data_IF_279476007667
#
_entry.id   IF_279476007667
#
_cell.length_a   1.000
_cell.length_b   1.000
_cell.length_c   1.000
_cell.angle_alpha   90.00
_cell.angle_beta   90.00
_cell.angle_gamma   90.00
#
_symmetry.space_group_name_H-M   'P 1'
#
loop_
_entity.id
_entity.type
_entity.pdbx_description
1 polymer ?
#
# COMPACT_ATOMS: atom_id res chain seq x y z
N UNK A 1 -9.14 -9.97 -11.56
CA UNK A 1 -7.85 -9.08 -10.45
C UNK A 1 -8.53 -9.42 -9.49
N UNK A 2 -9.15 -10.49 -8.53
CA UNK A 2 -9.52 -10.75 -7.04
C UNK A 2 -8.99 -10.10 -5.97
N UNK A 3 -7.51 -9.92 -6.05
CA UNK A 3 -6.38 -9.79 -5.18
C UNK A 3 -5.34 -8.72 -5.05
N UNK A 4 -4.64 -8.44 -4.59
CA UNK A 4 -3.40 -7.44 -4.00
C UNK A 4 -2.61 -7.81 -2.83
N UNK A 5 -1.62 -7.26 -2.95
CA UNK A 5 -0.88 -7.29 -1.51
C UNK A 5 -0.40 -6.01 -1.18
N UNK A 6 -0.83 -5.54 0.60
CA UNK A 6 -0.36 -4.33 0.69
C UNK A 6 0.49 -4.62 2.03
N UNK A 7 1.39 -3.66 2.36
CA UNK A 7 2.28 -3.65 3.79
C UNK A 7 0.92 -3.17 5.04
N UNK A 8 0.31 -2.67 5.61
CA UNK A 8 -0.22 -2.63 6.85
C UNK A 8 0.82 -1.26 7.59
N UNK A 9 -0.31 0.03 7.82
CA UNK A 9 0.48 0.79 8.67
C UNK A 9 0.09 1.16 9.87
N UNK A 10 1.06 1.72 10.91
CA UNK A 10 0.18 2.22 12.54
C UNK A 10 -0.95 2.40 12.41
N UNK A 11 -1.67 2.00 13.37
CA UNK A 11 -3.18 2.49 13.11
C UNK A 11 -3.82 3.93 13.71
N UNK A 12 -2.75 4.85 14.36
CA UNK A 12 -3.10 5.66 14.51
C UNK A 12 -2.57 6.79 13.54
N UNK A 13 -1.93 6.52 12.28
CA UNK A 13 -1.45 6.62 11.23
C UNK A 13 -2.94 6.51 10.19
N UNK A 14 -3.34 5.64 10.27
CA UNK A 14 -4.15 5.22 9.57
C UNK A 14 -5.47 5.77 9.21
N UNK A 15 -5.93 5.89 10.74
CA UNK A 15 -7.08 7.10 11.76
C UNK A 15 -6.63 7.92 10.71
N UNK A 16 -5.70 9.04 11.02
CA UNK A 16 -5.44 10.42 10.31
C UNK A 16 -5.48 9.82 9.12
N UNK A 17 -4.88 9.59 8.35
CA UNK A 17 -5.52 9.52 6.37
C UNK A 17 -6.70 9.30 6.47
N UNK A 18 -7.63 8.11 7.11
CA UNK A 18 -9.24 8.08 7.10
C UNK A 18 -10.09 9.50 7.17
N UNK A 19 -9.50 10.13 8.37
CA UNK A 19 -10.13 10.75 8.73
C UNK A 19 -10.49 12.56 7.62
N UNK A 20 -8.66 12.33 7.10
CA UNK A 20 -8.23 13.37 5.86
C UNK A 20 -9.52 13.16 4.89
N UNK A 21 -8.91 11.15 4.40
CA UNK A 21 -10.05 11.10 3.20
C UNK A 21 -11.56 11.57 3.20
N UNK A 22 -12.14 11.23 4.23
CA UNK A 22 -13.66 11.21 4.36
C UNK A 22 -14.17 13.09 4.65
N UNK A 23 -12.53 14.03 4.64
CA UNK A 23 -13.58 15.60 4.45
C UNK A 23 -13.42 15.76 2.77
N UNK A 24 -12.59 14.75 2.06
CA UNK A 24 -12.77 14.92 0.72
C UNK A 24 -13.92 13.71 0.03
N UNK A 25 -14.80 12.77 0.97
CA UNK A 25 -15.32 12.08 0.63
C UNK A 25 -14.48 10.49 -0.04
N UNK A 26 -13.51 10.89 -0.17
CA UNK A 26 -12.71 9.94 -0.41
C UNK A 26 -12.41 8.50 -0.08
N UNK A 27 -13.55 7.47 -0.61
CA UNK A 27 -13.54 6.29 -0.04
C UNK A 27 -13.33 5.27 -0.58
N UNK A 28 -12.40 4.44 -0.46
CA UNK A 28 -11.35 3.44 -1.03
C UNK A 28 -10.79 2.46 -0.01
N UNK A 29 -10.31 1.65 -0.72
CA UNK A 29 -9.28 0.19 0.54
C UNK A 29 -8.41 1.28 1.59
N UNK A 30 -8.70 0.42 2.56
CA UNK A 30 -7.94 0.94 3.98
C UNK A 30 -6.54 1.53 3.32
N UNK A 31 -5.95 2.53 4.15
CA UNK A 31 -4.34 3.14 4.05
C UNK A 31 -3.31 1.84 3.99
N UNK A 32 -2.96 1.83 3.19
CA UNK A 32 -1.96 0.52 2.58
C UNK A 32 -0.76 0.94 1.69
N UNK A 33 0.54 0.31 1.68
CA UNK A 33 1.41 0.47 0.92
C UNK A 33 1.39 -0.44 -0.05
N UNK A 34 1.49 -0.52 -1.54
CA UNK A 34 1.32 -1.59 -2.22
C UNK A 34 2.48 -2.20 -2.27
N UNK A 35 2.35 -3.84 -1.95
CA UNK A 35 3.51 -4.11 -2.09
C UNK A 35 3.56 -4.92 -3.53
N UNK A 36 2.29 -6.09 -3.88
CA UNK A 36 2.26 -6.57 -5.41
C UNK A 36 0.29 -5.67 -5.95
N UNK A 37 0.38 -5.15 -6.84
CA UNK A 37 -0.51 -4.12 -7.90
C UNK A 37 -1.30 -5.90 -8.44
N UNK A 38 -3.51 -5.57 -8.14
CA UNK A 38 -3.98 -6.53 -8.69
C UNK A 38 -3.24 -6.67 -9.87
N UNK A 39 -3.30 -6.35 -10.99
CA UNK A 39 -2.88 -6.83 -12.16
C UNK A 39 -1.68 -7.91 -12.34
N UNK A 40 -0.62 -8.13 -11.26
CA UNK A 40 0.39 -8.82 -11.65
C UNK A 40 -0.20 -10.18 -10.90
N UNK A 41 -1.05 -10.08 -10.22
CA UNK A 41 -1.43 -11.33 -9.25
C UNK A 41 -2.22 -12.37 -9.65
N UNK A 42 -2.89 -13.61 -9.52
CA UNK A 42 -3.14 -14.79 -10.30
C UNK A 42 -4.56 -14.39 -9.76
N UNK A 43 -5.84 -14.91 -10.68
CA UNK A 43 -7.66 -14.89 -9.99
C UNK A 43 -7.52 -15.81 -8.73
N UNK A 44 -6.81 -16.59 -7.92
CA UNK A 44 -6.32 -17.79 -7.90
C UNK A 44 -6.06 -17.40 -6.26
N UNK A 45 -5.94 -18.06 -5.09
CA UNK A 45 -5.38 -17.81 -4.04
C UNK A 45 -4.24 -18.85 -4.07
N UNK A 46 -4.14 -19.88 -4.45
CA UNK A 46 -2.77 -20.78 -4.20
C UNK A 46 -1.49 -19.99 -4.33
N UNK A 47 -1.16 -18.66 -4.51
CA UNK A 47 0.24 -17.90 -4.88
C UNK A 47 0.07 -17.18 -3.06
N UNK A 48 -0.46 -17.83 -2.26
CA UNK A 48 -0.81 -17.58 -0.72
C UNK A 48 0.62 -18.45 0.04
N UNK A 49 0.45 -19.56 -0.48
CA UNK A 49 0.96 -20.57 0.20
C UNK A 49 2.88 -19.72 0.31
N UNK A 50 2.74 -19.71 -1.46
CA UNK A 50 4.64 -19.28 -2.00
C UNK A 50 4.77 -17.64 -1.27
N UNK A 51 3.81 -17.12 -1.09
CA UNK A 51 3.95 -15.93 -0.18
C UNK A 51 4.53 -16.19 1.20
N UNK A 52 3.58 -17.06 1.83
CA UNK A 52 3.62 -17.60 3.36
C UNK A 52 5.42 -17.79 3.44
N UNK A 53 6.00 -18.85 2.52
CA UNK A 53 7.54 -19.47 2.49
C UNK A 53 8.57 -18.30 2.22
N UNK A 54 7.56 -16.56 1.40
CA UNK A 54 8.90 -15.57 1.47
C UNK A 54 8.82 -15.07 2.75
N UNK A 55 7.59 -14.66 3.34
CA UNK A 55 7.69 -14.00 4.44
C UNK A 55 8.13 -14.26 5.99
N UNK A 56 8.35 -15.99 6.17
CA UNK A 56 8.62 -16.57 6.88
C UNK A 56 10.33 -16.29 6.91
N UNK A 57 11.21 -16.00 5.88
CA UNK A 57 12.31 -15.94 5.89
C UNK A 57 12.96 -14.79 5.91
N UNK A 58 11.94 -13.61 6.18
CA UNK A 58 12.26 -12.28 6.40
C UNK A 58 12.04 -11.89 7.25
N UNK A 59 12.74 -11.11 7.97
CA UNK A 59 12.85 -10.48 9.45
C UNK A 59 12.29 -9.29 9.50
N UNK A 60 11.26 -8.97 10.75
CA UNK A 60 10.69 -7.68 10.67
C UNK A 60 11.60 -6.49 10.68
N UNK A 61 11.44 -5.61 9.60
CA UNK A 61 12.31 -4.19 8.96
C UNK A 61 11.38 -2.83 9.53
N UNK A 62 12.03 -2.14 9.60
CA UNK A 62 11.94 -0.26 9.85
C UNK A 62 11.36 -0.07 8.38
N UNK A 63 9.98 0.79 8.55
CA UNK A 63 9.49 1.60 7.63
C UNK A 63 9.44 2.97 7.69
N UNK A 64 10.09 3.96 7.17
CA UNK A 64 10.20 5.36 7.14
C UNK A 64 8.97 6.42 6.48
N UNK A 65 8.19 6.27 7.00
CA UNK A 65 7.09 7.57 6.53
C UNK A 65 7.91 8.83 6.22
N UNK A 66 7.89 9.42 5.21
CA UNK A 66 8.63 10.77 4.81
C UNK A 66 7.84 11.82 4.22
N UNK A 67 8.17 13.02 3.65
CA UNK A 67 7.41 13.73 3.14
C UNK A 67 6.02 13.54 2.27
N UNK A 68 5.37 14.57 1.92
CA UNK A 68 4.46 14.41 0.90
C UNK A 68 5.11 14.52 -0.64
N UNK A 69 4.62 14.14 -1.82
CA UNK A 69 5.07 13.55 -2.56
C UNK A 69 3.80 13.21 -3.88
N UNK A 70 3.98 13.14 -5.14
CA UNK A 70 2.96 13.59 -5.69
C UNK A 70 3.07 12.47 -7.39
N UNK A 71 2.17 12.30 -7.87
CA UNK A 71 2.71 11.37 -9.62
C UNK A 71 2.02 12.27 -10.22
N UNK A 72 2.70 12.43 -11.34
CA UNK A 72 1.64 13.85 -12.11
C UNK A 72 0.79 14.85 -11.60
N UNK A 73 -0.29 15.15 -11.85
CA UNK A 73 -1.52 15.26 -11.50
C UNK A 73 -2.51 14.66 -10.59
N UNK A 74 -2.20 13.37 -10.11
CA UNK A 74 -3.47 12.27 -10.14
C UNK A 74 -2.95 11.76 -8.83
N UNK A 75 -2.09 11.87 -8.59
CA UNK A 75 -1.78 10.99 -7.57
C UNK A 75 -1.16 11.67 -5.95
N UNK A 76 -1.61 12.61 -4.46
CA UNK A 76 -0.96 12.40 -3.27
C UNK A 76 -0.70 11.15 -2.71
N UNK A 77 0.71 11.47 -2.49
CA UNK A 77 0.80 10.22 -1.34
C UNK A 77 2.04 10.59 -0.51
N UNK A 78 2.18 9.65 0.87
CA UNK A 78 3.67 9.95 1.75
C UNK A 78 4.23 8.91 1.05
N UNK A 79 5.15 9.88 0.62
CA UNK A 79 6.61 9.10 0.48
C UNK A 79 6.87 8.08 1.21
N UNK A 80 7.55 6.63 1.23
CA UNK A 80 8.10 5.90 1.50
C UNK A 80 9.21 5.38 1.78
N UNK A 81 10.48 5.18 2.52
CA UNK A 81 11.91 5.00 3.05
C UNK A 81 11.46 3.77 3.12
N UNK A 82 12.31 2.17 2.96
CA UNK A 82 12.37 1.09 3.41
C UNK A 82 13.42 0.25 2.27
N UNK A 83 14.59 0.03 2.80
CA UNK A 83 15.33 -0.98 1.70
C UNK A 83 14.57 -2.62 2.00
N UNK A 84 13.95 -3.03 3.25
CA UNK A 84 13.58 -3.94 3.45
C UNK A 84 12.28 -4.34 2.64
N UNK A 85 11.16 -3.62 2.38
CA UNK A 85 9.93 -3.08 1.45
C UNK A 85 10.37 -3.43 0.21
N UNK A 86 11.31 -3.06 0.05
CA UNK A 86 11.84 -3.48 -1.44
C UNK A 86 12.38 -5.03 -1.94
N UNK A 87 13.41 -5.11 -0.72
CA UNK A 87 13.92 -6.59 -1.06
C UNK A 87 12.59 -7.30 -1.19
N UNK A 88 11.24 -7.27 0.22
CA UNK A 88 10.45 -8.07 0.25
C UNK A 88 9.81 -8.00 -1.22
N UNK A 89 9.36 -7.11 -2.17
CA UNK A 89 9.18 -6.96 -3.32
C UNK A 89 9.44 -7.88 -4.30
N UNK A 90 10.60 -7.99 -4.27
CA UNK A 90 11.86 -8.26 -5.39
C UNK A 90 11.44 -9.80 -4.83
N UNK A 91 11.90 -9.93 -3.73
CA UNK A 91 11.40 -11.56 -3.38
C UNK A 91 10.20 -12.42 -3.67
N UNK A 92 9.19 -11.60 -3.47
CA UNK A 92 7.31 -12.07 -3.94
C UNK A 92 7.93 -12.23 -5.23
N UNK A 93 8.34 -11.05 -6.02
CA UNK A 93 8.06 -10.79 -7.81
C UNK A 93 8.77 -12.35 -7.86
N UNK A 94 10.28 -12.48 -7.79
CA UNK A 94 10.95 -13.64 -8.07
C UNK A 94 10.02 -14.71 -7.75
N UNK A 95 9.71 -14.94 -6.12
CA UNK A 95 8.97 -16.33 -6.00
C UNK A 95 7.97 -16.61 -7.08
N UNK A 96 6.79 -15.86 -7.23
CA UNK A 96 5.76 -16.11 -8.13
C UNK A 96 6.02 -16.13 -9.21
N UNK A 97 7.45 -15.56 -9.84
CA UNK A 97 7.64 -15.43 -11.37
C UNK A 97 7.15 -14.19 -11.76
N UNK A 98 6.82 -13.30 -10.98
CA UNK A 98 6.03 -11.81 -11.76
C UNK A 98 7.01 -11.22 -12.80
N UNK A 99 6.25 -10.44 -13.74
CA UNK A 99 6.43 -9.26 -14.60
C UNK A 99 6.84 -7.94 -13.38
N UNK A 100 7.81 -7.79 -13.57
CA UNK A 100 8.39 -6.14 -13.40
C UNK A 100 7.46 -5.13 -14.20
N UNK A 101 7.12 -4.10 -13.46
CA UNK A 101 7.07 -2.95 -14.46
C UNK A 101 8.05 -2.21 -14.82
N UNK A 102 7.93 -1.54 -15.74
CA UNK A 102 9.02 -0.80 -16.67
C UNK A 102 9.75 0.36 -15.52
N UNK A 103 9.01 1.08 -14.51
CA UNK A 103 9.10 2.25 -14.35
C UNK A 103 9.87 1.84 -12.68
N UNK A 104 9.94 0.33 -12.13
CA UNK A 104 10.28 -0.32 -11.08
C UNK A 104 9.27 -0.11 -9.63
N UNK A 105 9.47 -0.52 -8.66
CA UNK A 105 9.02 -0.20 -7.82
C UNK A 105 9.26 1.31 -6.95
N UNK A 106 7.97 1.88 -6.73
CA UNK A 106 8.12 3.10 -6.30
C UNK A 106 7.13 2.73 -4.71
N UNK A 107 7.49 2.38 -3.65
CA UNK A 107 7.25 2.62 -1.85
C UNK A 107 6.34 3.66 -2.43
N UNK A 108 4.96 3.91 -1.90
CA UNK A 108 4.12 5.11 -1.70
C UNK A 108 2.93 4.82 -0.61
N UNK A 109 2.38 5.48 0.29
CA UNK A 109 1.15 5.48 0.57
C UNK A 109 0.06 6.46 0.34
N UNK A 110 -1.01 5.77 -0.65
CA UNK A 110 -1.66 6.87 -1.39
C UNK A 110 -2.75 7.70 -0.05
N UNK A 111 -2.52 8.92 -0.49
CA UNK A 111 -3.68 9.47 0.39
C UNK A 111 -5.06 9.87 -0.67
N UNK A 112 -5.14 10.57 -1.78
CA UNK A 112 -5.89 10.51 -2.92
C UNK A 112 -5.71 9.99 -4.00
N UNK A 113 -6.02 9.75 -5.02
CA UNK A 113 -5.89 9.44 -6.13
C UNK A 113 -7.25 10.46 -7.24
N UNK A 114 -7.18 11.45 -7.95
CA UNK A 114 -7.90 11.20 -8.64
C UNK A 114 -8.54 10.46 -9.87
N UNK A 115 -9.82 10.68 -9.77
CA UNK A 115 -10.56 9.48 -11.29
C UNK A 115 -11.25 10.58 -12.18
N UNK A 116 -11.20 9.86 -13.12
CA UNK A 116 -11.89 10.61 -14.26
C UNK A 116 -13.35 11.24 -13.99
N UNK A 117 -13.89 10.77 -13.17
CA UNK A 117 -15.80 10.81 -13.20
C UNK A 117 -15.78 11.94 -11.39
N UNK A 118 -14.38 11.73 -11.00
CA UNK A 118 -14.33 12.32 -9.76
C UNK A 118 -13.23 13.21 -9.53
N UNK A 119 -13.07 14.69 -9.87
CA UNK A 119 -12.27 15.05 -9.95
C UNK A 119 -11.63 15.63 -8.46
N UNK A 120 -9.89 15.83 -8.00
CA UNK A 120 -9.78 16.20 -6.15
C UNK A 120 -9.02 17.53 -6.75
N UNK A 121 -9.17 18.57 -5.90
CA UNK A 121 -8.44 19.39 -5.68
C UNK A 121 -6.45 18.97 -4.86
N UNK A 122 -6.10 18.58 -5.26
CA UNK A 122 -4.70 17.71 -4.87
C UNK A 122 -4.22 19.13 -3.91
N UNK A 123 -4.16 20.50 -4.50
CA UNK A 123 -3.43 21.46 -3.70
C UNK A 123 -4.27 21.67 -2.59
N UNK A 124 -5.35 21.64 -2.30
CA UNK A 124 -6.20 21.67 -1.61
C UNK A 124 -5.90 20.58 0.00
N UNK A 125 -5.70 19.13 -1.06
CA UNK A 125 -5.88 17.95 0.10
C UNK A 125 -4.10 18.21 0.63
N UNK A 126 -3.42 18.52 -0.84
CA UNK A 126 -1.85 18.15 0.46
C UNK A 126 -1.82 19.34 1.57
N UNK A 127 -2.27 20.86 1.33
CA UNK A 127 -2.21 21.80 2.76
C UNK A 127 -2.91 21.48 3.83
N UNK A 128 -3.89 20.47 4.03
CA UNK A 128 -4.23 19.52 5.02
C UNK A 128 -3.72 18.61 4.98
N UNK A 129 -3.08 18.09 4.32
CA UNK A 129 -2.33 16.48 4.66
C UNK A 129 -1.18 17.13 5.29
N UNK A 130 -0.26 18.17 5.19
CA UNK A 130 0.67 18.31 5.76
C UNK A 130 0.63 18.69 7.37
N UNK A 131 -0.15 19.49 7.59
CA UNK A 131 -1.28 19.62 8.82
C UNK A 131 -1.55 18.52 9.38
N UNK A 132 -1.83 17.55 9.17
CA UNK A 132 -2.85 16.35 9.55
C UNK A 132 -1.59 15.54 9.69
N UNK A 133 -1.15 15.25 8.51
CA UNK A 133 0.29 13.74 8.71
C UNK A 133 1.32 14.06 8.90
N UNK A 134 1.73 14.73 9.06
CA UNK A 134 3.73 15.26 9.76
C UNK A 134 3.38 15.79 11.01
N UNK A 135 4.28 15.59 11.55
CA UNK A 135 5.92 14.17 11.21
C UNK A 135 5.02 13.25 10.73
N UNK A 136 5.65 12.60 9.59
CA UNK A 136 5.37 11.19 9.09
C UNK A 136 6.20 10.11 10.21
N UNK A 137 5.47 9.05 11.04
CA UNK A 137 5.96 7.80 11.81
C UNK A 137 6.72 7.09 10.93
N UNK A 138 7.59 6.53 11.90
CA UNK A 138 8.63 5.26 11.51
C UNK A 138 8.02 4.18 12.38
N UNK A 139 8.40 3.24 11.74
CA UNK A 139 7.80 2.12 12.50
C UNK A 139 8.25 0.38 11.47
N UNK A 140 8.26 -0.47 12.52
CA UNK A 140 8.76 -1.55 12.53
C UNK A 140 7.50 -2.28 11.57
N UNK A 141 7.57 -2.87 10.25
CA UNK A 141 6.73 -3.84 10.01
C UNK A 141 6.99 -5.02 10.51
N UNK A 142 5.82 -5.78 10.64
CA UNK A 142 5.80 -7.00 11.34
C UNK A 142 5.02 -8.24 10.51
N UNK A 143 3.78 -7.86 9.21
CA UNK A 143 3.17 -8.66 8.56
C UNK A 143 2.95 -8.33 7.25
N UNK A 144 2.51 -8.84 6.24
CA UNK A 144 1.80 -8.00 4.80
C UNK A 144 -0.05 -8.53 5.02
N UNK A 145 -0.40 -7.94 4.47
CA UNK A 145 -1.90 -8.40 4.49
C UNK A 145 -2.72 -8.28 3.12
N UNK A 146 -2.88 -9.38 3.20
CA UNK A 146 -3.68 -9.91 1.15
C UNK A 146 -4.84 -9.58 1.19
N UNK A 147 -5.38 -8.54 0.43
CA UNK A 147 -6.64 -8.15 0.07
C UNK A 147 -7.32 -8.75 -0.96
N UNK A 148 -8.68 -8.98 -0.64
CA UNK A 148 -9.76 -9.37 -1.93
C UNK A 148 -10.50 -8.55 -2.67
N UNK A 149 -10.99 -8.51 -3.42
CA UNK A 149 -12.52 -7.65 -3.98
C UNK A 149 -13.43 -8.90 -3.37
N UNK A 150 -14.52 -8.49 -2.92
CA UNK A 150 -15.56 -9.54 -3.11
C UNK A 150 -16.82 -9.30 -4.27
N UNK A 151 -16.72 -8.33 -4.94
CA UNK A 151 -17.59 -8.32 -5.81
C UNK A 151 -16.51 -7.10 -7.07
N UNK A 152 -17.31 -7.42 -8.71
CA UNK A 152 -16.59 -6.63 -9.08
C UNK A 152 -16.84 -5.19 -8.85
N UNK A 153 -15.74 -4.40 -9.20
CA UNK A 153 -15.44 -2.53 -8.72
C UNK A 153 -15.94 -2.73 -7.18
N UNK A 154 -15.87 -3.27 -6.30
CA UNK A 154 -16.13 -3.13 -4.86
C UNK A 154 -14.33 -2.68 -4.35
N UNK A 155 -15.05 -1.87 -3.24
CA UNK A 155 -13.60 -1.90 -2.50
C UNK A 155 -13.01 -3.36 -2.25
N UNK A 156 -11.16 -3.57 -2.26
CA UNK A 156 -10.75 -4.42 -1.55
C UNK A 156 -10.74 -4.98 -0.06
N UNK A 157 -11.06 -5.72 0.71
CA UNK A 157 -10.55 -6.14 2.02
C UNK A 157 -9.75 -6.68 2.37
N UNK A 158 -9.45 -6.74 3.53
CA UNK A 158 -8.51 -7.65 4.14
C UNK A 158 -9.23 -8.64 4.19
N UNK A 159 -8.35 -10.02 3.52
CA UNK A 159 -8.59 -11.51 3.44
C UNK A 159 -7.19 -12.42 4.13
N UNK A 160 -6.20 -12.34 4.18
CA UNK A 160 -5.21 -12.54 4.94
C UNK A 160 -4.10 -11.96 5.54
N UNK A 161 -3.56 -11.95 6.85
CA UNK A 161 -2.55 -11.47 7.30
C UNK A 161 -1.20 -12.08 7.76
N UNK A 162 -0.13 -12.08 6.53
CA UNK A 162 1.01 -12.87 6.56
C UNK A 162 2.34 -12.83 7.95
N UNK A 163 2.61 -12.74 8.95
CA UNK A 163 3.47 -12.74 9.86
C UNK A 163 4.87 -12.94 8.75
N UNK A 164 5.49 -11.71 8.76
CA UNK A 164 7.23 -12.24 8.75
C UNK A 164 7.85 -13.09 9.26
N UNK A 165 9.03 -13.67 9.34
CA UNK A 165 9.67 -14.34 10.50
C UNK A 165 10.19 -13.49 11.70
N UNK A 166 10.88 -14.61 12.55
CA UNK A 166 11.30 -13.98 13.42
C UNK A 166 12.89 -13.48 13.67
#
# INVERSE_FOLDING_TARGET
MKYFIGAPIPDNYKNKIEMLRAEFRFFTTEPHITLVPPPALPDEDDFIEEVVEVCKKVKPFDIRLNNLDQFGSRVLYVSVDSPGLIDLHNKIYEKLCLQHERRGFTPHLTIVKQRPKRPVDIATIRKRAEIKLIPSPEYTLNSITVYHQPKEHSIYIPYMEIPLGE
#
